data_IF_944892990876
#
_entry.id   IF_944892990876
#
_cell.length_a   1.000
_cell.length_b   1.000
_cell.length_c   1.000
_cell.angle_alpha   90.00
_cell.angle_beta   90.00
_cell.angle_gamma   90.00
#
_symmetry.space_group_name_H-M   'P 1'
#
loop_
_entity.id
_entity.type
_entity.pdbx_description
1 polymer ?
#
# COMPACT_ATOMS: atom_id res chain seq x y z
N UNK A 1 8.03 -27.88 12.57
CA UNK A 1 8.99 -26.89 11.86
C UNK A 1 8.34 -27.09 10.38
N UNK A 2 7.79 -26.09 9.56
CA UNK A 2 7.61 -26.25 8.31
C UNK A 2 8.97 -25.52 7.48
N UNK A 3 8.60 -26.50 6.39
CA UNK A 3 10.02 -25.99 5.77
C UNK A 3 9.41 -25.64 4.10
N UNK A 4 10.02 -24.16 3.66
CA UNK A 4 9.06 -23.54 2.09
C UNK A 4 10.28 -22.37 1.66
N UNK A 5 9.68 -22.80 0.16
CA UNK A 5 10.49 -21.79 -0.95
C UNK A 5 10.68 -20.32 -0.50
N UNK A 6 11.38 -19.65 -0.07
CA UNK A 6 11.49 -17.87 -0.29
C UNK A 6 11.97 -17.05 -1.34
N UNK A 7 12.26 -16.14 -1.74
CA UNK A 7 13.15 -14.95 -2.50
C UNK A 7 13.20 -13.61 -1.82
N UNK A 8 15.11 -13.89 -1.65
CA UNK A 8 15.40 -12.98 -0.95
C UNK A 8 16.28 -12.05 -2.15
N UNK A 9 16.49 -10.42 -1.58
CA UNK A 9 17.21 -9.94 -1.89
C UNK A 9 18.54 -10.48 -1.74
N UNK A 10 19.64 -9.40 -1.76
CA UNK A 10 21.08 -10.02 -1.84
C UNK A 10 21.88 -8.70 -2.19
N UNK A 11 23.52 -8.49 -1.34
CA UNK A 11 23.95 -7.43 -1.01
C UNK A 11 24.75 -6.93 -2.58
N UNK A 12 24.41 -7.67 -3.63
CA UNK A 12 24.60 -7.44 -5.16
C UNK A 12 23.25 -6.83 -6.03
N UNK A 13 22.11 -6.73 -5.05
CA UNK A 13 20.88 -6.36 -5.86
C UNK A 13 19.81 -7.38 -6.45
N UNK A 14 20.39 -8.72 -6.48
CA UNK A 14 20.10 -9.96 -7.57
C UNK A 14 18.63 -10.51 -6.46
N UNK A 15 18.01 -11.17 -6.88
CA UNK A 15 16.87 -11.88 -6.02
C UNK A 15 17.53 -13.53 -6.05
N UNK A 16 17.49 -13.88 -5.09
CA UNK A 16 17.99 -15.25 -4.65
C UNK A 16 16.55 -16.01 -3.84
N UNK A 17 16.50 -17.45 -4.82
CA UNK A 17 15.61 -18.26 -3.96
C UNK A 17 16.78 -18.84 -3.30
N UNK A 18 15.67 -19.39 -1.68
CA UNK A 18 16.12 -19.47 -0.45
C UNK A 18 15.09 -20.72 -0.32
N UNK A 19 15.71 -21.39 1.37
CA UNK A 19 14.53 -21.66 1.93
C UNK A 19 14.02 -21.30 3.22
N UNK A 20 13.23 -21.18 3.79
CA UNK A 20 12.71 -20.81 5.56
C UNK A 20 12.54 -22.06 6.02
N UNK A 21 13.08 -22.19 7.19
CA UNK A 21 12.74 -22.87 8.58
C UNK A 21 11.82 -22.62 9.26
N UNK A 22 10.92 -22.88 9.62
CA UNK A 22 10.30 -22.14 11.30
C UNK A 22 9.04 -22.75 11.89
N UNK A 23 8.88 -22.91 13.08
CA UNK A 23 8.11 -23.53 13.64
C UNK A 23 6.63 -22.72 13.83
N UNK A 24 5.44 -23.36 13.80
CA UNK A 24 4.27 -22.36 13.95
C UNK A 24 4.20 -21.99 15.28
N UNK A 25 4.11 -20.81 15.79
CA UNK A 25 3.78 -20.41 17.39
C UNK A 25 2.07 -20.85 17.67
N UNK A 26 1.65 -20.50 18.81
CA UNK A 26 0.02 -20.64 19.17
C UNK A 26 -0.59 -19.30 19.10
N UNK A 27 0.01 -18.66 18.39
CA UNK A 27 -0.93 -17.30 17.45
C UNK A 27 -0.45 -17.17 16.29
N UNK A 28 -0.05 -18.39 15.36
CA UNK A 28 0.32 -18.13 13.88
C UNK A 28 -0.31 -19.06 13.06
N UNK A 29 -0.25 -18.32 12.03
CA UNK A 29 -1.54 -19.45 10.78
C UNK A 29 0.27 -19.91 9.67
N UNK A 30 -0.51 -20.64 9.26
CA UNK A 30 0.43 -21.23 7.85
C UNK A 30 -0.30 -20.42 6.80
N UNK A 31 -0.17 -20.12 5.77
CA UNK A 31 -0.73 -19.38 4.70
C UNK A 31 -0.10 -20.13 3.06
N UNK A 32 -0.55 -20.43 2.76
CA UNK A 32 -0.33 -21.02 1.21
C UNK A 32 -0.20 -19.61 0.18
N UNK A 33 0.88 -19.13 0.31
CA UNK A 33 0.58 -17.82 -1.04
C UNK A 33 0.43 -18.12 -2.05
N UNK A 34 -0.76 -17.40 -2.42
CA UNK A 34 -0.89 -17.59 -3.97
C UNK A 34 -0.72 -16.55 -5.30
N UNK A 35 -0.67 -15.22 -4.59
CA UNK A 35 -0.31 -13.85 -5.20
C UNK A 35 0.26 -13.20 -4.25
N UNK A 36 1.86 -12.11 -4.69
CA UNK A 36 2.08 -10.98 -4.25
C UNK A 36 2.39 -10.27 -4.86
N UNK A 37 1.62 -8.92 -4.25
CA UNK A 37 1.81 -7.54 -4.90
C UNK A 37 3.30 -7.09 -4.77
N UNK A 38 3.88 -6.15 -5.87
CA UNK A 38 4.96 -5.60 -5.74
C UNK A 38 5.14 -4.09 -5.39
N UNK A 39 5.71 -3.64 -4.62
CA UNK A 39 5.99 -2.44 -3.84
C UNK A 39 7.33 -2.00 -4.40
N UNK A 40 7.56 -0.70 -4.56
CA UNK A 40 8.73 0.60 -4.61
C UNK A 40 9.39 0.26 -3.15
N UNK A 41 8.66 -0.29 -1.92
CA UNK A 41 9.28 -0.69 -0.88
C UNK A 41 10.10 -1.75 -0.80
N UNK A 42 9.90 -2.88 -1.73
CA UNK A 42 10.35 -4.08 -2.03
C UNK A 42 11.81 -3.60 -2.82
N UNK A 43 12.08 -2.54 -3.71
CA UNK A 43 13.37 -1.91 -4.40
C UNK A 43 13.96 -1.36 -3.12
N UNK A 44 14.06 -1.01 -2.24
CA UNK A 44 14.63 -0.43 -0.76
C UNK A 44 15.50 -1.41 0.04
N UNK A 45 14.49 -2.48 -0.06
CA UNK A 45 15.07 -3.34 0.53
C UNK A 45 16.06 -5.10 -0.20
N UNK A 46 16.00 -4.64 -1.49
CA UNK A 46 16.20 -5.80 -2.38
C UNK A 46 18.00 -5.75 -2.28
N UNK A 47 18.79 -5.09 -1.64
CA UNK A 47 20.29 -5.00 -1.20
C UNK A 47 20.68 -5.70 0.10
N UNK A 48 19.50 -6.11 0.78
CA UNK A 48 19.40 -6.49 2.07
C UNK A 48 18.95 -8.14 2.03
N UNK A 49 19.78 -9.13 2.59
CA UNK A 49 19.65 -10.26 2.81
C UNK A 49 18.52 -10.89 3.77
N UNK A 50 17.26 -10.94 3.33
CA UNK A 50 15.76 -10.96 3.68
C UNK A 50 14.78 -11.33 2.78
N UNK A 51 14.18 -12.35 3.20
CA UNK A 51 12.78 -12.75 2.25
C UNK A 51 11.89 -11.01 2.02
N UNK A 52 11.59 -10.90 0.73
CA UNK A 52 10.99 -9.56 0.10
C UNK A 52 9.26 -10.10 -0.27
N UNK A 53 8.62 -8.85 -0.22
CA UNK A 53 7.39 -8.66 -0.38
C UNK A 53 6.46 -8.43 0.90
N UNK A 54 5.81 -7.66 1.00
CA UNK A 54 4.47 -7.47 2.23
C UNK A 54 3.02 -6.95 1.50
N UNK A 55 3.10 -7.55 0.59
CA UNK A 55 1.67 -7.69 -0.23
C UNK A 55 0.90 -8.97 -0.48
N UNK A 56 0.65 -9.91 0.84
CA UNK A 56 0.56 -11.08 0.50
C UNK A 56 -1.10 -11.45 0.75
N UNK A 57 -1.43 -12.23 -0.53
CA UNK A 57 -2.92 -13.19 -0.59
C UNK A 57 -2.51 -14.33 -0.60
N UNK A 58 -3.07 -15.34 0.06
CA UNK A 58 -2.95 -16.88 0.02
C UNK A 58 -4.13 -17.34 0.83
N UNK A 59 -4.01 -18.47 1.15
CA UNK A 59 -5.30 -19.73 1.81
C UNK A 59 -4.96 -19.68 3.30
N UNK A 60 -5.38 -20.11 3.96
CA UNK A 60 -5.09 -20.75 4.94
C UNK A 60 -4.72 -22.09 4.70
N UNK A 61 -3.88 -22.66 5.63
CA UNK A 61 -3.44 -24.29 5.17
C UNK A 61 -4.46 -25.27 6.48
N UNK A 62 -3.96 -26.17 6.57
CA UNK A 62 -4.74 -27.46 7.57
C UNK A 62 -4.19 -26.91 9.00
N UNK A 63 -5.66 -27.37 9.75
CA UNK A 63 -5.46 -27.26 11.03
C UNK A 63 -4.70 -27.89 12.52
N UNK A 64 -3.51 -28.48 11.78
CA UNK A 64 -2.40 -29.08 12.11
C UNK A 64 -1.45 -27.58 12.16
N UNK A 65 -1.37 -27.05 11.59
CA UNK A 65 -0.96 -25.58 11.06
C UNK A 65 -0.78 -24.14 11.36
N UNK A 66 -2.62 -24.32 12.01
CA UNK A 66 -2.87 -23.08 12.77
C UNK A 66 -2.45 -23.32 14.36
N UNK A 67 -2.18 -22.46 14.67
CA UNK A 67 -1.61 -21.83 16.09
C UNK A 67 -2.51 -22.66 17.03
N UNK A 68 -2.14 -23.29 18.40
CA UNK A 68 -3.44 -23.94 19.41
C UNK A 68 -3.92 -22.55 19.82
N UNK A 69 -4.16 -21.37 19.56
CA UNK A 69 -4.87 -19.78 20.52
C UNK A 69 -5.40 -19.51 19.11
N UNK A 70 -5.17 -20.10 18.16
CA UNK A 70 -6.20 -19.16 16.97
C UNK A 70 -7.49 -19.67 16.93
N UNK A 71 -8.49 -19.21 17.19
CA UNK A 71 -10.08 -19.13 17.09
C UNK A 71 -10.64 -18.81 15.67
N UNK A 72 -10.11 -17.69 14.82
CA UNK A 72 -10.44 -16.96 14.53
C UNK A 72 -10.64 -17.36 12.57
N UNK A 73 -9.85 -18.31 12.27
CA UNK A 73 -9.39 -18.64 10.93
C UNK A 73 -9.52 -20.58 11.06
N UNK A 74 -10.06 -20.86 9.65
CA UNK A 74 -10.09 -22.26 9.50
C UNK A 74 -9.46 -22.51 7.95
N UNK A 75 -9.51 -23.85 8.04
CA UNK A 75 -8.69 -24.26 6.61
C UNK A 75 -9.08 -23.70 4.91
N UNK A 76 -8.80 -22.60 4.15
CA UNK A 76 -9.75 -22.44 2.84
C UNK A 76 -10.03 -21.18 3.23
N UNK A 77 -9.85 -20.43 4.36
CA UNK A 77 -9.58 -18.87 4.07
C UNK A 77 -9.07 -18.28 3.47
N UNK A 78 -9.82 -17.14 2.90
CA UNK A 78 -8.86 -16.44 1.73
C UNK A 78 -8.02 -15.32 2.82
N UNK A 79 -7.07 -15.30 2.83
CA UNK A 79 -6.43 -13.84 3.74
C UNK A 79 -5.45 -13.31 3.25
N UNK A 80 -4.94 -12.00 3.46
CA UNK A 80 -4.20 -11.16 3.39
C UNK A 80 -3.24 -11.04 4.39
N UNK A 81 -2.25 -10.10 4.21
CA UNK A 81 -1.36 -9.57 4.84
C UNK A 81 -0.63 -8.39 4.41
N UNK A 82 -0.21 -7.38 5.47
CA UNK A 82 0.70 -6.51 5.07
C UNK A 82 1.57 -5.99 5.38
N UNK A 83 2.45 -4.90 6.08
CA UNK A 83 3.38 -4.37 6.22
C UNK A 83 3.78 -3.86 7.39
N UNK A 84 2.93 -4.23 8.47
CA UNK A 84 2.87 -4.71 9.67
C UNK A 84 2.66 -5.79 10.22
N UNK A 85 3.57 -6.40 10.97
CA UNK A 85 3.41 -8.04 11.50
C UNK A 85 3.47 -8.01 12.69
N UNK A 86 3.22 -7.55 13.77
CA UNK A 86 3.71 -7.47 15.24
C UNK A 86 2.95 -5.93 15.95
N UNK A 87 2.11 -5.83 17.44
CA UNK A 87 2.95 -4.79 18.11
C UNK A 87 2.39 -5.38 19.33
N UNK A 88 2.68 -4.62 20.57
CA UNK A 88 2.70 -5.32 21.80
C UNK A 88 1.32 -5.38 22.29
N UNK A 89 0.06 -4.93 21.73
CA UNK A 89 -1.10 -5.45 21.81
C UNK A 89 -1.96 -4.60 22.65
N UNK A 90 -1.08 -3.80 24.14
CA UNK A 90 -1.35 -3.24 25.19
C UNK A 90 -1.33 -2.06 25.65
N UNK A 91 -0.16 -1.24 24.78
CA UNK A 91 -0.20 0.06 25.24
C UNK A 91 -1.04 1.28 24.50
N UNK A 92 -1.29 2.55 24.96
CA UNK A 92 -2.18 3.39 24.15
C UNK A 92 -2.59 3.32 23.07
N UNK A 93 -1.50 3.03 22.32
CA UNK A 93 -1.80 2.77 20.55
C UNK A 93 -2.28 1.80 20.40
N UNK A 94 -2.04 0.38 20.71
CA UNK A 94 -2.80 -0.65 20.03
C UNK A 94 -3.92 -0.71 21.30
N UNK A 95 -4.26 0.04 21.73
CA UNK A 95 -5.50 -0.10 22.63
C UNK A 95 -6.58 0.50 21.89
N UNK A 96 -6.46 1.85 21.24
CA UNK A 96 -6.69 3.04 20.60
C UNK A 96 -6.83 2.68 19.13
N UNK A 97 -6.66 1.78 18.50
CA UNK A 97 -6.54 1.56 17.06
C UNK A 97 -5.14 1.70 16.01
N UNK A 98 -4.14 2.50 17.11
CA UNK A 98 -2.99 3.06 16.18
C UNK A 98 -1.63 2.28 16.45
N UNK A 99 -2.18 1.25 16.62
CA UNK A 99 -0.55 0.13 16.44
C UNK A 99 0.22 0.08 15.77
N UNK A 100 0.17 1.11 14.50
CA UNK A 100 1.14 1.33 13.69
C UNK A 100 1.80 2.53 14.37
N UNK A 101 1.82 3.20 15.41
CA UNK A 101 2.15 4.07 16.35
C UNK A 101 2.90 3.28 17.43
N UNK A 102 2.90 1.84 17.55
CA UNK A 102 3.36 1.08 18.98
C UNK A 102 5.16 0.86 18.97
N UNK A 103 5.16 1.38 19.98
CA UNK A 103 6.67 1.45 20.40
C UNK A 103 7.56 0.09 19.87
N UNK A 104 6.45 -0.82 20.11
CA UNK A 104 6.89 -2.33 19.80
C UNK A 104 6.15 -3.00 18.61
N UNK A 105 6.20 -1.96 17.52
CA UNK A 105 5.69 -2.53 16.38
C UNK A 105 6.86 -3.15 15.23
N UNK A 106 6.45 -4.12 15.01
CA UNK A 106 7.29 -4.91 13.84
C UNK A 106 6.60 -4.62 12.80
N UNK A 107 7.66 -4.04 12.11
CA UNK A 107 7.81 -3.76 10.26
C UNK A 107 8.50 -4.53 9.42
N UNK A 108 7.76 -4.91 8.40
CA UNK A 108 8.69 -5.08 7.17
C UNK A 108 9.57 -4.24 6.62
N UNK A 109 10.97 -4.71 6.86
CA UNK A 109 12.33 -4.73 6.34
C UNK A 109 13.04 -4.58 7.63
N UNK A 110 12.32 -4.43 8.95
CA UNK A 110 13.06 -4.19 10.29
C UNK A 110 13.29 -5.53 11.25
N UNK A 111 11.90 -6.46 10.97
CA UNK A 111 11.97 -7.32 11.80
C UNK A 111 11.48 -8.58 10.80
N UNK A 112 11.56 -9.70 10.93
CA UNK A 112 11.07 -11.06 10.53
C UNK A 112 12.33 -10.83 8.90
N UNK A 113 13.50 -10.87 9.52
CA UNK A 113 13.54 -11.38 7.60
C UNK A 113 14.04 -12.44 7.07
N UNK A 114 13.52 -13.48 7.61
CA UNK A 114 12.84 -14.88 7.44
C UNK A 114 11.97 -15.57 6.73
N UNK A 115 11.06 -14.33 6.40
CA UNK A 115 9.54 -13.73 6.02
C UNK A 115 9.17 -12.98 5.36
N UNK A 116 8.41 -13.21 4.19
CA UNK A 116 7.66 -12.11 3.49
C UNK A 116 6.86 -12.92 2.18
N UNK A 117 6.08 -12.23 1.61
CA UNK A 117 5.48 -12.79 0.62
C UNK A 117 5.67 -12.86 -0.62
N UNK A 118 6.74 -12.98 -1.22
CA UNK A 118 7.75 -13.61 -1.97
C UNK A 118 7.89 -15.00 -2.01
N UNK A 119 7.27 -15.73 -1.46
CA UNK A 119 7.39 -17.15 -0.67
C UNK A 119 6.43 -17.94 -1.46
N UNK A 120 6.20 -19.58 -1.62
CA UNK A 120 5.26 -20.36 -1.46
C UNK A 120 4.24 -20.52 -0.34
N UNK A 121 4.93 -20.31 0.75
CA UNK A 121 4.12 -20.06 2.19
C UNK A 121 4.67 -18.51 3.02
N UNK A 122 4.17 -18.43 4.08
CA UNK A 122 3.95 -17.86 5.06
C UNK A 122 3.59 -18.22 6.25
N UNK A 123 4.17 -18.07 7.29
CA UNK A 123 3.88 -17.99 8.97
C UNK A 123 3.81 -16.58 9.28
N UNK A 124 2.29 -16.38 9.77
CA UNK A 124 1.46 -14.86 10.19
C UNK A 124 1.30 -14.77 10.97
N UNK A 125 1.33 -14.02 11.85
CA UNK A 125 0.55 -14.04 13.31
C UNK A 125 -1.10 -13.71 13.42
N UNK A 126 -1.72 -14.00 13.75
CA UNK A 126 -3.43 -14.36 13.53
C UNK A 126 -3.95 -12.86 13.63
N UNK A 127 -3.42 -12.22 14.19
CA UNK A 127 -3.78 -10.79 14.70
C UNK A 127 -3.62 -9.70 13.16
N UNK A 128 -2.86 -10.17 12.58
CA UNK A 128 -2.09 -9.61 11.26
C UNK A 128 -2.45 -9.72 10.10
N UNK A 129 -3.02 -11.12 9.92
CA UNK A 129 -3.84 -10.90 8.94
C UNK A 129 -5.28 -10.65 8.62
N UNK A 130 -5.55 -10.59 6.90
CA UNK A 130 -7.31 -9.96 7.21
C UNK A 130 -7.79 -11.22 5.97
N UNK A 131 -9.13 -10.75 6.47
CA UNK A 131 -9.71 -11.69 5.87
C UNK A 131 -9.90 -11.29 4.64
N UNK A 132 -9.76 -11.85 3.07
CA UNK A 132 -10.37 -11.10 2.03
C UNK A 132 -11.90 -11.84 1.37
N UNK A 133 -12.69 -10.38 1.25
CA UNK A 133 -13.97 -10.82 1.01
C UNK A 133 -14.18 -11.43 -0.19
N UNK A 134 -15.48 -11.93 -0.47
CA UNK A 134 -15.32 -13.24 -1.48
C UNK A 134 -15.49 -12.71 -2.75
N UNK A 135 -15.83 -11.67 -2.93
CA UNK A 135 -15.99 -10.29 -4.29
C UNK A 135 -15.00 -10.40 -4.87
N UNK A 136 -13.56 -10.03 -3.75
CA UNK A 136 -11.92 -9.65 -4.23
C UNK A 136 -11.68 -10.63 -4.68
N UNK A 137 -11.23 -11.11 -5.73
CA UNK A 137 -10.29 -12.11 -5.98
C UNK A 137 -8.98 -11.69 -5.77
N UNK A 138 -8.04 -12.90 -5.17
CA UNK A 138 -6.66 -12.89 -4.17
C UNK A 138 -5.91 -11.91 -5.18
N UNK A 139 -5.59 -12.02 -6.40
CA UNK A 139 -4.41 -11.25 -7.40
C UNK A 139 -4.87 -9.84 -7.04
N UNK A 140 -6.11 -8.95 -6.76
CA UNK A 140 -5.99 -8.20 -6.67
C UNK A 140 -6.03 -7.50 -5.19
N UNK A 141 -6.81 -8.81 -4.36
CA UNK A 141 -6.46 -8.25 -2.46
C UNK A 141 -5.10 -8.08 -2.08
N UNK A 142 -3.98 -8.79 -2.95
CA UNK A 142 -3.05 -8.57 -2.94
C UNK A 142 -2.15 -7.21 -3.10
N UNK A 143 -2.36 -6.44 -4.16
CA UNK A 143 -1.89 -5.12 -3.69
C UNK A 143 -2.57 -3.95 -2.76
N UNK A 144 -3.97 -4.22 -2.16
CA UNK A 144 -5.12 -3.37 -1.35
C UNK A 144 -4.09 -3.78 0.04
N UNK A 145 -3.39 -4.74 0.12
CA UNK A 145 -2.69 -4.46 1.57
C UNK A 145 -1.56 -3.77 1.77
N UNK A 146 -1.28 -2.90 1.08
CA UNK A 146 -0.39 -1.98 1.11
C UNK A 146 -1.11 -0.95 0.49
N UNK A 147 -0.89 -0.71 -1.21
CA UNK A 147 -1.28 0.50 -2.04
C UNK A 147 -2.67 0.85 -1.21
N UNK A 148 -3.24 -0.61 -1.76
CA UNK A 148 -4.85 0.51 -0.59
C UNK A 148 -4.73 0.79 0.69
N UNK A 149 -4.65 0.08 1.71
CA UNK A 149 -4.68 0.74 2.92
C UNK A 149 -3.62 1.81 3.40
N UNK A 150 -2.84 2.03 2.50
CA UNK A 150 -1.98 3.42 2.30
C UNK A 150 -2.76 4.59 2.13
N UNK A 151 -3.43 4.40 0.72
CA UNK A 151 -4.57 5.54 0.80
C UNK A 151 -5.43 5.47 1.29
N UNK A 152 -6.55 4.49 1.36
CA UNK A 152 -7.39 4.59 2.56
C UNK A 152 -7.74 4.98 3.45
N UNK A 153 -6.49 4.14 4.36
CA UNK A 153 -6.03 5.30 5.49
C UNK A 153 -5.59 6.88 5.35
N UNK A 154 -5.16 7.61 4.45
CA UNK A 154 -4.74 8.84 4.44
C UNK A 154 -6.03 9.96 4.20
N UNK A 155 -7.14 8.92 3.63
CA UNK A 155 -8.29 9.24 3.44
C UNK A 155 -9.34 9.63 4.56
N UNK A 156 -9.23 8.44 5.12
CA UNK A 156 -10.16 7.86 6.27
C UNK A 156 -10.23 8.34 7.43
N UNK A 157 -8.97 8.00 8.20
CA UNK A 157 -8.63 8.63 9.17
C UNK A 157 -8.18 10.33 9.55
N UNK A 158 -8.51 10.73 8.63
CA UNK A 158 -7.96 12.52 8.41
C UNK A 158 -9.39 13.47 8.47
N UNK A 159 -10.51 12.82 8.63
CA UNK A 159 -11.80 13.67 8.40
C UNK A 159 -12.13 14.04 6.88
N UNK A 160 -11.71 13.30 5.73
CA UNK A 160 -11.89 13.61 4.42
C UNK A 160 -13.82 13.33 4.78
N UNK A 161 -14.15 14.46 3.76
CA UNK A 161 -15.46 14.40 3.82
C UNK A 161 -16.35 14.18 2.42
N UNK A 162 -16.98 13.76 2.05
CA UNK A 162 -18.04 13.57 0.73
C UNK A 162 -17.74 14.80 -0.06
N UNK A 163 -18.10 16.22 0.52
CA UNK A 163 -17.97 17.50 0.12
C UNK A 163 -16.52 18.01 -0.07
N UNK A 164 -16.00 17.02 0.07
CA UNK A 164 -14.24 17.76 -0.16
C UNK A 164 -13.82 17.37 -1.60
N UNK A 165 -12.97 18.69 -1.71
CA UNK A 165 -12.29 18.26 -3.33
C UNK A 165 -10.94 17.68 -2.76
N UNK A 166 -10.52 16.09 -3.66
CA UNK A 166 -9.00 15.62 -3.05
C UNK A 166 -8.23 15.95 -4.49
N UNK A 167 -7.11 16.22 -4.67
CA UNK A 167 -6.35 16.69 -5.39
C UNK A 167 -4.93 14.99 -4.90
N UNK A 168 -5.12 14.67 -6.72
CA UNK A 168 -3.86 13.52 -6.31
C UNK A 168 -2.72 13.76 -7.46
N UNK A 169 -1.39 14.11 -7.05
CA UNK A 169 -0.13 14.08 -7.73
C UNK A 169 0.42 12.67 -8.27
N UNK A 170 0.30 12.43 -9.37
CA UNK A 170 0.82 11.32 -9.91
C UNK A 170 -0.17 10.34 -10.17
N UNK A 171 -0.21 9.10 -11.11
CA UNK A 171 -0.89 8.34 -11.24
C UNK A 171 -0.18 7.00 -11.85
N UNK A 172 0.32 6.63 -10.75
CA UNK A 172 0.79 5.49 -10.26
C UNK A 172 0.48 4.27 -9.57
N UNK A 173 0.91 3.26 -8.55
CA UNK A 173 0.58 2.03 -7.89
C UNK A 173 -0.33 2.29 -7.16
N UNK A 174 -0.26 3.73 -6.19
CA UNK A 174 -1.10 4.58 -5.18
C UNK A 174 -1.72 5.36 -5.94
N UNK A 175 -1.70 6.17 -6.93
CA UNK A 175 -2.13 7.03 -7.03
C UNK A 175 -3.72 6.56 -7.95
N UNK A 176 -3.36 5.38 -8.66
CA UNK A 176 -4.87 4.93 -9.43
C UNK A 176 -5.51 4.32 -7.94
N UNK A 177 -5.40 3.84 -7.31
CA UNK A 177 -6.10 3.27 -5.97
C UNK A 177 -6.72 4.63 -5.07
N UNK A 178 -6.27 5.46 -5.09
CA UNK A 178 -6.43 6.51 -4.42
C UNK A 178 -7.54 7.66 -5.20
N UNK A 179 -7.63 7.47 -6.49
CA UNK A 179 -8.97 7.85 -7.89
C UNK A 179 -10.07 7.10 -6.92
N UNK A 180 -10.04 6.02 -7.30
CA UNK A 180 -11.15 4.89 -6.56
C UNK A 180 -11.73 5.19 -5.72
N UNK A 181 -10.69 4.93 -4.62
CA UNK A 181 -11.24 5.61 -3.01
C UNK A 181 -12.18 6.86 -2.49
N UNK A 182 -10.80 7.98 -3.13
CA UNK A 182 -11.78 9.32 -3.52
C UNK A 182 -12.95 9.41 -3.62
N UNK A 183 -13.09 8.84 -5.25
CA UNK A 183 -14.49 8.97 -5.76
C UNK A 183 -15.47 8.32 -5.18
N UNK A 184 -15.14 7.11 -4.79
CA UNK A 184 -16.09 6.52 -3.99
C UNK A 184 -16.53 6.77 -2.37
N UNK A 185 -15.63 7.42 -2.21
CA UNK A 185 -16.17 8.78 -0.74
C UNK A 185 -16.78 9.54 -1.25
N UNK A 186 -17.27 9.91 -2.19
CA UNK A 186 -18.07 11.12 -3.03
C UNK A 186 -17.37 12.49 -3.15
N UNK A 187 -16.26 12.35 -2.96
CA UNK A 187 -15.16 13.54 -3.22
C UNK A 187 -15.01 14.26 -4.54
N UNK A 188 -14.75 15.22 -4.57
CA UNK A 188 -14.22 15.38 -6.28
C UNK A 188 -13.16 15.61 -6.17
N UNK A 189 -12.99 15.20 -7.31
CA UNK A 189 -11.26 14.63 -7.00
C UNK A 189 -10.67 14.84 -8.46
N UNK A 190 -9.40 15.92 -8.23
CA UNK A 190 -8.62 16.20 -9.28
C UNK A 190 -7.63 15.57 -9.33
N UNK A 191 -6.84 15.14 -10.65
CA UNK A 191 -6.14 14.30 -10.65
C UNK A 191 -4.86 15.37 -11.17
N UNK A 192 -3.30 15.35 -10.94
CA UNK A 192 -2.23 15.99 -11.83
C UNK A 192 -1.62 14.85 -11.62
N UNK A 193 -0.87 14.90 -13.53
CA UNK A 193 -0.45 14.25 -14.00
C UNK A 193 0.62 14.93 -14.90
N UNK A 194 2.26 14.56 -15.42
CA UNK A 194 2.82 15.55 -16.02
C UNK A 194 2.85 15.75 -17.47
N UNK A 195 2.07 14.48 -17.71
CA UNK A 195 1.29 14.68 -19.20
C UNK A 195 0.12 13.95 -19.27
N UNK A 196 -0.70 14.03 -20.22
CA UNK A 196 -1.94 14.12 -20.88
C UNK A 196 -2.43 12.13 -21.10
N UNK A 197 -1.48 11.49 -21.45
CA UNK A 197 -1.45 10.06 -21.49
C UNK A 197 -2.09 9.48 -20.97
N UNK A 198 -2.36 9.41 -19.80
CA UNK A 198 -3.28 9.02 -18.48
C UNK A 198 -4.86 9.81 -18.37
N UNK A 199 -4.72 10.43 -19.16
CA UNK A 199 -6.46 11.09 -18.97
C UNK A 199 -7.60 10.56 -18.74
N UNK A 200 -8.15 9.55 -20.17
CA UNK A 200 -9.16 8.83 -20.03
C UNK A 200 -9.29 7.84 -18.92
N UNK A 201 -7.56 7.52 -18.58
CA UNK A 201 -7.90 6.04 -17.74
C UNK A 201 -8.68 6.54 -16.45
N UNK A 202 -7.82 7.77 -16.07
CA UNK A 202 -8.29 8.80 -14.60
C UNK A 202 -9.54 8.85 -14.99
N UNK A 203 -9.59 9.59 -15.54
CA UNK A 203 -11.76 9.67 -15.47
C UNK A 203 -12.47 8.03 -15.04
N UNK A 204 -11.95 7.12 -15.89
CA UNK A 204 -12.38 6.13 -15.64
C UNK A 204 -12.60 5.72 -14.35
N UNK A 205 -11.43 5.75 -13.90
CA UNK A 205 -11.13 5.17 -12.83
C UNK A 205 -11.77 6.05 -11.66
N UNK A 206 -12.55 7.16 -12.06
CA UNK A 206 -13.27 8.24 -11.40
C UNK A 206 -12.99 9.21 -10.85
N UNK A 207 -11.91 10.06 -11.67
CA UNK A 207 -11.76 11.80 -11.39
C UNK A 207 -12.98 12.40 -11.77
N UNK A 208 -12.69 13.40 -11.70
CA UNK A 208 -13.80 14.75 -12.31
C UNK A 208 -13.02 15.39 -13.05
N UNK A 209 -11.90 15.64 -12.66
CA UNK A 209 -11.23 17.02 -13.39
C UNK A 209 -9.33 16.58 -13.30
N UNK A 210 -8.88 16.37 -14.51
CA UNK A 210 -7.29 16.29 -14.78
C UNK A 210 -6.57 17.20 -14.99
N UNK A 211 -5.48 17.55 -14.84
CA UNK A 211 -4.63 18.70 -14.60
C UNK A 211 -3.60 18.47 -15.33
N UNK A 212 -3.08 18.38 -16.76
CA UNK A 212 -1.11 18.59 -17.20
C UNK A 212 -0.53 19.33 -16.19
N UNK A 213 0.64 18.77 -15.45
CA UNK A 213 1.41 20.17 -14.68
C UNK A 213 2.55 20.45 -15.80
N UNK A 214 3.18 19.76 -16.95
CA UNK A 214 4.00 20.01 -17.46
C UNK A 214 4.41 21.54 -18.56
N UNK A 215 5.34 22.28 -17.68
CA UNK A 215 4.97 23.08 -18.96
C UNK A 215 4.13 24.57 -18.59
N UNK A 216 3.09 24.06 -17.46
CA UNK A 216 2.30 24.90 -16.72
C UNK A 216 2.79 26.10 -15.65
N UNK A 217 2.97 27.51 -15.49
CA UNK A 217 3.16 28.13 -14.54
C UNK A 217 2.11 28.26 -13.29
N UNK A 218 1.12 28.33 -13.73
CA UNK A 218 -0.02 28.38 -12.48
C UNK A 218 -0.88 27.32 -12.87
N UNK A 219 -1.55 26.34 -11.88
CA UNK A 219 -2.15 25.64 -12.15
C UNK A 219 -3.72 26.08 -12.19
N UNK A 220 -4.72 25.52 -13.55
CA UNK A 220 -5.75 25.87 -13.05
C UNK A 220 -6.67 24.96 -12.78
N UNK A 221 -7.99 24.71 -11.99
CA UNK A 221 -8.32 24.04 -10.90
C UNK A 221 -10.30 24.64 -10.51
N UNK A 222 -10.90 23.56 -10.63
CA UNK A 222 -12.38 24.11 -10.38
C UNK A 222 -12.76 24.68 -9.25
N UNK A 223 -11.72 24.39 -8.27
CA UNK A 223 -12.19 24.96 -6.99
C UNK A 223 -10.80 24.27 -6.19
N UNK A 224 -10.52 24.83 -5.03
CA UNK A 224 -9.39 24.70 -4.40
C UNK A 224 -9.88 23.20 -3.67
N UNK A 225 -8.08 22.57 -2.82
CA UNK A 225 -8.04 21.21 -2.76
C UNK A 225 -8.00 21.48 -1.67
N UNK A 226 -8.58 20.50 -0.24
CA UNK A 226 -8.89 20.43 0.44
C UNK A 226 -7.68 19.33 1.27
N UNK A 227 -7.44 17.78 0.52
CA UNK A 227 -6.78 17.00 0.46
C UNK A 227 -6.29 16.85 -0.44
N UNK A 228 -4.78 16.75 -0.82
CA UNK A 228 -3.77 16.91 -1.54
C UNK A 228 -2.85 15.47 -1.47
N UNK A 229 -2.61 14.15 -1.81
CA UNK A 229 -2.05 13.11 -2.01
C UNK A 229 -1.10 13.40 -2.62
N UNK A 230 -0.29 13.21 -2.46
CA UNK A 230 1.23 13.17 -3.35
C UNK A 230 1.50 11.55 -3.40
N UNK A 231 1.43 11.19 -4.76
CA UNK A 231 2.04 9.67 -4.86
C UNK A 231 2.90 9.53 -5.86
N UNK A 232 3.66 10.11 -5.95
CA UNK A 232 4.97 10.73 -6.60
C UNK A 232 6.25 10.14 -5.87
N UNK A 233 7.17 9.70 -5.96
CA UNK A 233 8.16 9.09 -5.38
C UNK A 233 9.34 10.52 -5.44
N UNK A 234 9.42 11.86 -6.15
CA UNK A 234 9.24 12.85 -6.35
C UNK A 234 9.04 13.98 -5.26
N UNK A 235 9.05 15.21 -4.92
CA UNK A 235 8.57 16.12 -4.08
C UNK A 235 7.94 17.15 -5.95
N UNK A 236 6.66 17.13 -5.74
CA UNK A 236 6.05 18.75 -6.43
C UNK A 236 6.72 20.11 -6.29
N UNK A 237 6.42 20.48 -7.19
CA UNK A 237 6.94 22.32 -7.81
C UNK A 237 5.60 22.59 -6.32
N UNK A 238 6.14 23.05 -5.36
CA UNK A 238 5.33 23.48 -3.99
C UNK A 238 4.66 24.85 -5.22
N UNK A 239 5.88 25.69 -5.28
CA UNK A 239 5.19 27.07 -6.22
C UNK A 239 3.60 26.71 -6.85
N UNK A 240 3.66 25.65 -7.66
CA UNK A 240 2.22 25.44 -8.36
C UNK A 240 1.55 25.06 -7.52
N UNK A 241 1.81 23.97 -6.81
CA UNK A 241 0.71 23.15 -5.96
C UNK A 241 0.06 24.02 -4.71
N UNK A 242 1.10 24.90 -3.46
CA UNK A 242 0.04 25.67 -2.54
C UNK A 242 -0.87 26.27 -2.46
N UNK A 243 -0.63 27.32 -4.05
CA UNK A 243 -1.67 28.12 -4.41
C UNK A 243 -3.25 27.63 -4.81
N UNK A 244 -3.30 26.02 -4.88
CA UNK A 244 -4.53 25.95 -5.10
C UNK A 244 -5.51 25.38 -3.90
N UNK A 245 -4.39 25.27 -3.18
CA UNK A 245 -4.74 24.49 -1.73
C UNK A 245 -6.12 25.48 -1.32
N UNK A 246 -6.98 24.87 -0.72
CA UNK A 246 -8.25 25.39 0.35
C UNK A 246 -7.40 26.06 1.54
N UNK A 247 -7.76 27.05 2.60
CA UNK A 247 -7.32 27.04 3.42
C UNK A 247 -7.94 26.03 4.45
N UNK A 248 -6.55 26.06 5.49
CA UNK A 248 -6.89 24.54 6.69
C UNK A 248 -6.62 23.28 5.77
N UNK A 249 -6.65 23.20 4.09
CA UNK A 249 -6.13 22.17 3.67
C UNK A 249 -4.95 21.01 3.86
N UNK A 250 -4.89 20.06 3.61
CA UNK A 250 -3.76 19.46 4.23
C UNK A 250 -2.91 18.17 2.94
N UNK A 251 -1.73 18.40 3.07
CA UNK A 251 -0.79 17.00 2.13
C UNK A 251 -0.34 16.34 3.14
N UNK A 252 -0.38 15.04 2.11
CA UNK A 252 -0.30 13.64 2.50
C UNK A 252 0.77 13.17 1.46
N UNK A 253 1.97 13.32 1.88
CA UNK A 253 3.54 12.44 2.04
C UNK A 253 2.98 11.14 1.38
N UNK A 254 2.69 10.36 0.97
CA UNK A 254 2.67 8.88 0.81
C UNK A 254 3.47 8.26 0.29
N UNK A 255 4.35 8.44 -0.42
CA UNK A 255 5.83 8.10 -0.72
C UNK A 255 6.78 7.87 -0.09
N UNK A 256 7.33 6.71 0.07
CA UNK A 256 8.96 6.43 1.24
C UNK A 256 9.82 7.39 -0.31
N UNK A 257 10.11 8.23 1.16
CA UNK A 257 11.82 9.18 0.12
C UNK A 257 12.88 8.82 1.41
N UNK A 258 14.26 9.27 0.99
CA UNK A 258 15.50 9.21 1.82
C UNK A 258 15.35 10.83 2.13
N UNK A 259 15.25 11.56 1.38
CA UNK A 259 14.91 12.97 1.14
C UNK A 259 14.19 13.85 2.34
N UNK A 260 14.51 15.12 2.31
CA UNK A 260 13.91 16.41 3.17
C UNK A 260 12.78 16.00 2.62
N UNK A 261 11.68 16.63 3.12
CA UNK A 261 10.14 17.51 2.98
C UNK A 261 11.08 18.95 2.95
N UNK A 262 10.87 19.68 1.71
CA UNK A 262 11.13 20.87 1.61
C UNK A 262 10.01 21.48 0.87
N UNK A 263 9.11 22.45 1.97
CA UNK A 263 8.20 23.05 1.83
C UNK A 263 8.07 24.41 2.12
N UNK A 264 7.95 25.64 1.04
CA UNK A 264 8.00 26.45 1.13
C UNK A 264 7.09 27.24 2.82
N UNK A 265 7.90 28.12 3.77
CA UNK A 265 7.34 27.98 4.88
C UNK A 265 5.87 29.51 4.92
N UNK A 266 5.90 30.54 4.24
CA UNK A 266 5.01 31.37 4.00
C UNK A 266 3.59 30.97 3.95
N UNK A 267 3.16 30.31 2.97
CA UNK A 267 2.22 29.33 2.58
C UNK A 267 1.56 28.81 3.39
N UNK A 268 2.25 27.42 4.11
CA UNK A 268 1.86 26.91 5.17
C UNK A 268 1.47 27.96 6.13
N UNK A 269 1.98 29.09 7.05
CA UNK A 269 1.22 29.25 7.64
C UNK A 269 0.18 30.51 7.63
N UNK A 270 -0.01 31.11 6.65
CA UNK A 270 -1.09 32.30 5.89
C UNK A 270 -2.10 31.68 5.70
N UNK A 271 -1.93 29.89 4.68
CA UNK A 271 -2.61 28.78 4.39
C UNK A 271 -3.40 28.23 5.52
N UNK A 272 -2.72 28.32 7.11
CA UNK A 272 -2.96 27.35 8.02
C UNK A 272 -3.05 25.89 7.76
N UNK A 273 -2.17 25.32 6.51
CA UNK A 273 -2.13 24.20 5.85
C UNK A 273 -1.71 23.15 7.30
N UNK A 274 -1.82 21.86 6.76
CA UNK A 274 -1.05 20.89 7.55
C UNK A 274 -0.28 19.57 6.52
N UNK A 275 0.28 19.31 7.32
CA UNK A 275 1.50 18.19 6.40
C UNK A 275 1.06 17.16 7.31
N UNK A 276 0.04 15.97 7.21
CA UNK A 276 -0.06 14.97 7.44
C UNK A 276 0.70 13.54 7.60
N UNK A 277 1.40 13.19 8.12
CA UNK A 277 2.38 11.67 7.58
C UNK A 277 1.17 10.89 8.05
N UNK A 278 1.41 9.75 7.26
CA UNK A 278 0.62 8.24 7.41
C UNK A 278 1.15 7.32 7.22
N UNK A 279 1.12 6.62 7.80
CA UNK A 279 1.83 4.93 7.75
C UNK A 279 0.89 3.45 7.59
N UNK A 280 1.03 2.80 6.05
CA UNK A 280 -0.04 2.29 6.29
C UNK A 280 -1.56 1.89 6.69
N UNK A 281 -2.13 0.96 7.29
CA UNK A 281 -3.39 1.33 8.12
C UNK A 281 -3.08 0.25 9.78
N UNK A 282 -3.90 0.97 10.43
CA UNK A 282 -4.16 0.22 11.68
C UNK A 282 -5.20 -0.89 10.99
N UNK A 283 -5.15 -2.23 11.97
CA UNK A 283 -5.61 -3.21 11.60
C UNK A 283 -7.27 -3.21 11.80
N UNK A 284 -8.06 -2.19 12.27
CA UNK A 284 -9.24 -1.68 11.93
C UNK A 284 -9.60 -1.08 11.09
N UNK A 285 -8.72 0.17 10.18
CA UNK A 285 -9.24 0.61 9.38
C UNK A 285 -8.62 -0.27 7.92
N UNK A 286 -7.76 -1.52 8.63
CA UNK A 286 -7.62 -2.14 7.25
C UNK A 286 -8.40 -3.01 6.85
N UNK A 287 -8.96 -3.71 7.66
CA UNK A 287 -10.31 -4.32 7.72
C UNK A 287 -11.68 -3.37 7.41
N UNK A 288 -11.66 -2.55 7.42
CA UNK A 288 -12.88 -1.57 6.71
C UNK A 288 -12.28 -1.15 5.33
N UNK A 289 -11.17 -1.00 5.23
CA UNK A 289 -10.92 -0.95 3.65
C UNK A 289 -11.19 -2.45 2.74
N UNK A 290 -10.53 -3.31 2.82
CA UNK A 290 -10.93 -4.39 2.05
C UNK A 290 -12.44 -4.51 2.33
N UNK A 291 -13.73 -4.01 2.81
CA UNK A 291 -14.96 -3.89 3.15
C UNK A 291 -15.31 -3.26 2.11
N UNK A 292 -14.59 -2.04 2.43
CA UNK A 292 -15.02 -1.02 1.23
C UNK A 292 -14.59 -1.20 -0.17
N UNK A 293 -13.22 -1.64 -0.92
CA UNK A 293 -13.17 -2.07 -1.38
C UNK A 293 -14.12 -3.21 -2.40
N UNK A 294 -14.57 -4.63 -1.26
CA UNK A 294 -15.51 -5.06 -2.04
C UNK A 294 -16.47 -4.57 -2.40
N UNK A 295 -17.24 -3.77 -1.50
CA UNK A 295 -18.84 -3.21 -1.82
C UNK A 295 -18.60 -2.31 -3.17
N UNK A 296 -17.56 -1.30 -3.22
CA UNK A 296 -17.62 -0.52 -3.85
C UNK A 296 -16.89 -1.10 -5.30
N UNK A 297 -16.79 -2.13 -5.33
CA UNK A 297 -15.93 -3.04 -6.75
C UNK A 297 -14.33 -2.52 -7.08
N UNK A 298 -13.57 -1.71 -5.60
CA UNK A 298 -12.75 -1.42 -6.15
C UNK A 298 -11.08 -2.42 -6.95
N UNK A 299 -10.68 -2.06 -7.70
CA UNK A 299 -10.00 -2.79 -8.52
C UNK A 299 -8.77 -2.26 -8.79
N UNK A 300 -7.04 -2.57 -8.36
CA UNK A 300 -6.37 -1.98 -8.81
C UNK A 300 -5.80 -2.53 -10.27
N UNK A 301 -5.64 -1.75 -11.20
CA UNK A 301 -4.53 -2.15 -12.48
C UNK A 301 -3.89 -2.79 -12.29
N UNK A 302 -3.36 -4.67 -12.83
CA UNK A 302 -2.39 -5.43 -12.50
C UNK A 302 -2.18 -5.83 -13.60
N UNK A 303 -0.14 -6.18 -13.62
CA UNK A 303 0.51 -7.40 -14.42
C UNK A 303 0.65 -8.15 -13.58
N UNK A 304 1.08 -9.05 -14.54
CA UNK A 304 0.60 -10.44 -13.34
C UNK A 304 2.31 -11.37 -13.70
N UNK A 305 2.94 -11.54 -12.70
CA UNK A 305 4.26 -11.99 -12.99
C UNK A 305 4.46 -13.87 -12.66
N UNK A 306 5.59 -14.11 -13.00
CA UNK A 306 5.60 -15.71 -12.33
C UNK A 306 6.33 -15.14 -11.31
N UNK A 307 5.88 -16.12 -9.98
CA UNK A 307 6.74 -16.16 -8.52
C UNK A 307 7.85 -16.54 -8.98
N UNK A 308 9.29 -16.71 -9.49
CA UNK A 308 10.16 -16.76 -10.03
C UNK A 308 11.31 -15.90 -9.81
N UNK A 309 12.92 -16.57 -9.61
CA UNK A 309 13.70 -15.09 -9.76
C UNK A 309 13.55 -14.27 -10.98
N UNK A 310 14.01 -14.87 -12.35
CA UNK A 310 13.61 -14.08 -13.61
C UNK A 310 12.18 -12.93 -13.43
N UNK A 311 10.77 -13.96 -12.93
CA UNK A 311 9.91 -13.55 -12.47
C UNK A 311 9.68 -11.71 -11.65
N UNK A 312 10.38 -12.22 -10.50
CA UNK A 312 10.69 -11.04 -9.97
C UNK A 312 11.28 -9.95 -10.18
N UNK A 313 12.47 -10.42 -10.72
CA UNK A 313 13.27 -9.86 -11.76
C UNK A 313 12.51 -8.60 -12.63
N UNK A 314 12.26 -9.23 -13.33
CA UNK A 314 11.42 -8.67 -14.71
C UNK A 314 10.22 -8.12 -13.85
N UNK A 315 9.70 -8.01 -12.87
CA UNK A 315 8.56 -7.01 -12.36
C UNK A 315 9.16 -5.95 -11.62
N UNK A 316 10.07 -6.41 -11.04
CA UNK A 316 10.79 -5.10 -10.52
C UNK A 316 11.65 -3.72 -11.72
N UNK A 317 12.17 -4.80 -12.81
CA UNK A 317 13.20 -3.73 -13.26
C UNK A 317 11.51 -3.19 -14.57
N UNK A 318 10.79 -3.23 -14.31
CA UNK A 318 9.34 -2.74 -15.14
C UNK A 318 9.09 -1.71 -14.06
N UNK A 319 9.01 -2.09 -12.54
CA UNK A 319 8.87 -0.83 -12.10
C UNK A 319 9.75 0.57 -12.11
N UNK A 320 10.93 -0.23 -11.75
CA UNK A 320 12.30 0.87 -11.99
C UNK A 320 11.84 1.69 -12.99
N UNK A 321 11.97 1.25 -14.40
CA UNK A 321 11.93 1.62 -15.34
C UNK A 321 10.18 2.84 -15.53
N UNK A 322 9.71 2.85 -14.55
CA UNK A 322 8.69 3.72 -14.81
C UNK A 322 7.55 3.20 -15.32
N UNK A 323 7.53 1.84 -16.45
CA UNK A 323 6.52 1.26 -17.40
C UNK A 323 5.60 0.23 -16.77
N UNK A 324 5.75 0.53 -15.02
CA UNK A 324 4.36 -0.92 -14.79
C UNK A 324 2.92 -0.15 -14.57
N UNK A 325 2.00 -1.09 -15.20
CA UNK A 325 0.52 -0.26 -15.51
C UNK A 325 -0.34 -1.03 -13.93
N UNK A 326 -0.79 -0.76 -13.17
CA UNK A 326 0.51 0.23 -12.33
C UNK A 326 1.09 -0.72 -11.31
N UNK A 327 -0.03 -2.05 -10.50
CA UNK A 327 0.96 -3.09 -10.04
C UNK A 327 1.08 -4.13 -10.34
N UNK A 328 2.75 -4.38 -10.72
CA UNK A 328 3.15 -5.86 -10.26
C UNK A 328 2.61 -7.02 -9.24
N UNK A 329 2.14 -8.09 -10.23
CA UNK A 329 1.93 -9.39 -9.22
C UNK A 329 2.31 -10.49 -9.88
N UNK A 330 2.89 -10.81 -8.73
CA UNK A 330 3.52 -12.28 -8.08
C UNK A 330 2.54 -13.30 -8.43
N UNK A 331 2.58 -14.30 -8.75
CA UNK A 331 1.62 -15.46 -8.88
C UNK A 331 2.71 -16.56 -8.69
N UNK A 332 2.24 -17.45 -7.50
CA UNK A 332 2.97 -18.69 -6.72
C UNK A 332 2.30 -19.89 -7.56
N UNK A 333 2.78 -20.98 -7.89
CA UNK A 333 2.40 -22.00 -8.12
C UNK A 333 1.30 -22.81 -7.54
#
# INVERSE_FOLDING_TARGET
MVEFTVFKGSREGKIVQSTTKKDIKSDEVLIKVTHSGLCGTDEHFKRIDMVLGHEGAGVVEFSQEIGAAVTTYAKGDSVGWGYQHDSCNHCKQCLTGHETLCPERAMYGYHDHDQGSFAYYAIWKADYIFRIPDSIPREFAAPLQCGGATVYNALRSFDTKPSHRVGIIGIGGLGHLAIQFASKMGCHVTVFSSTDSKRDEAMKLGANEFVTTKGVKELQVSGKIDHLLICTSFQPDWKQFLPIMAPGGTLYPLTVSQDDLTIPYMPILEGELKVQGSLVAARAVHNEMLAFAAQHQIRPLIEKFPMTVEGIEACMKKLEEGNMRYRGVLIAP
#
